data_IF_556835945298
#
_entry.id   IF_556835945298
#
_cell.length_a   1.000
_cell.length_b   1.000
_cell.length_c   1.000
_cell.angle_alpha   90.00
_cell.angle_beta   90.00
_cell.angle_gamma   90.00
#
_symmetry.space_group_name_H-M   'P 1'
#
loop_
_entity.id
_entity.type
_entity.pdbx_description
1 polymer ?
#
# COMPACT_ATOMS: atom_id res chain seq x y z
N UNK A 1 47.04 -2.05 32.68
CA UNK A 1 47.39 -1.50 31.52
C UNK A 1 47.07 -3.30 31.14
N UNK A 2 45.36 -3.45 30.55
CA UNK A 2 45.06 -3.83 29.45
C UNK A 2 43.81 -3.34 28.72
N UNK A 3 43.31 -3.14 27.99
CA UNK A 3 43.47 -3.42 26.44
C UNK A 3 42.62 -3.92 25.49
N UNK A 4 42.42 -2.50 25.08
CA UNK A 4 40.99 -2.52 23.86
C UNK A 4 41.36 -3.32 23.13
N UNK A 5 39.91 -3.85 22.92
CA UNK A 5 39.80 -5.30 21.59
C UNK A 5 38.88 -4.94 20.94
N UNK A 6 38.36 -4.40 20.19
CA UNK A 6 37.28 -4.40 18.77
C UNK A 6 38.15 -3.40 17.70
N UNK A 7 38.06 -4.70 16.56
CA UNK A 7 36.74 -4.99 15.75
C UNK A 7 36.33 -5.90 14.91
N UNK A 8 35.30 -6.57 14.94
CA UNK A 8 34.99 -7.15 13.52
C UNK A 8 33.50 -6.51 13.29
N UNK A 9 33.77 -5.85 12.46
CA UNK A 9 32.81 -4.63 11.46
C UNK A 9 32.50 -5.30 10.47
N UNK A 10 31.46 -6.90 11.27
CA UNK A 10 30.44 -7.22 9.97
C UNK A 10 29.67 -6.37 9.86
N UNK A 11 29.92 -5.89 8.43
CA UNK A 11 29.23 -5.06 7.41
C UNK A 11 27.78 -5.79 7.22
N UNK A 12 26.86 -5.12 7.33
CA UNK A 12 25.22 -5.85 7.02
C UNK A 12 25.74 -5.21 5.53
N UNK A 13 25.34 -6.64 4.72
CA UNK A 13 25.84 -7.06 3.28
C UNK A 13 23.84 -6.05 3.04
N UNK A 14 23.97 -4.89 2.39
CA UNK A 14 22.93 -4.08 2.01
C UNK A 14 22.10 -5.17 0.37
N UNK A 15 21.51 -5.66 0.90
CA UNK A 15 20.74 -5.94 -0.33
C UNK A 15 19.91 -5.08 -0.47
N UNK A 16 20.48 -5.41 -1.61
CA UNK A 16 19.43 -3.99 -2.80
C UNK A 16 19.57 -2.96 -2.57
N UNK A 17 20.20 -2.13 -3.76
CA UNK A 17 20.27 -0.28 -3.64
C UNK A 17 19.06 -0.13 -3.31
N UNK A 18 19.02 1.04 -2.65
CA UNK A 18 17.41 1.92 -2.29
C UNK A 18 17.46 2.29 -4.38
N UNK A 19 16.19 2.28 -4.62
CA UNK A 19 15.60 2.82 -5.79
C UNK A 19 15.82 4.24 -5.94
N UNK A 20 16.80 4.74 -7.09
CA UNK A 20 16.99 5.80 -7.47
C UNK A 20 15.47 6.69 -7.70
N UNK A 21 15.54 8.35 -7.85
CA UNK A 21 13.91 8.98 -7.97
C UNK A 21 13.35 8.56 -8.78
N UNK A 22 14.27 8.42 -10.29
CA UNK A 22 13.38 8.16 -11.35
C UNK A 22 12.48 6.94 -11.06
N UNK A 23 13.08 5.85 -10.67
CA UNK A 23 12.21 4.94 -9.99
C UNK A 23 11.21 4.47 -9.48
N UNK A 24 11.74 5.43 -8.47
CA UNK A 24 10.41 6.00 -7.35
C UNK A 24 8.84 6.63 -7.99
N UNK A 25 9.59 7.72 -8.42
CA UNK A 25 8.62 8.23 -9.74
C UNK A 25 7.60 7.19 -10.48
N UNK A 26 8.56 6.24 -11.44
CA UNK A 26 7.54 5.50 -12.14
C UNK A 26 6.67 4.47 -11.31
N UNK A 27 7.20 4.25 -9.80
CA UNK A 27 6.36 3.06 -9.16
C UNK A 27 5.25 3.93 -8.78
N UNK A 28 5.54 5.45 -8.09
CA UNK A 28 4.13 6.62 -8.15
C UNK A 28 3.22 6.22 -8.79
N UNK A 29 3.74 6.89 -10.02
CA UNK A 29 2.53 6.45 -11.35
C UNK A 29 2.12 5.42 -11.49
N UNK A 30 2.72 4.37 -11.58
CA UNK A 30 1.91 2.74 -11.64
C UNK A 30 1.10 2.46 -10.53
N UNK A 31 1.56 2.60 -9.48
CA UNK A 31 0.87 2.93 -8.33
C UNK A 31 -0.95 3.54 -8.52
N UNK A 32 -0.99 4.78 -9.08
CA UNK A 32 -2.01 5.80 -9.12
C UNK A 32 -2.55 5.21 -10.18
N UNK A 33 -1.84 4.80 -11.29
CA UNK A 33 -2.87 4.01 -12.48
C UNK A 33 -3.71 2.85 -12.28
N UNK A 34 -2.99 1.64 -11.48
CA UNK A 34 -3.80 0.81 -10.61
C UNK A 34 -4.73 0.74 -9.86
N UNK A 35 -4.65 1.83 -8.72
CA UNK A 35 -5.28 1.98 -8.05
C UNK A 35 -6.55 2.37 -8.28
N UNK A 36 -6.24 3.85 -9.49
CA UNK A 36 -7.42 4.66 -10.15
C UNK A 36 -8.51 3.53 -10.68
N UNK A 37 -7.22 2.24 -11.61
CA UNK A 37 -8.55 1.20 -12.09
C UNK A 37 -9.20 0.79 -10.69
N UNK A 38 -8.78 0.26 -9.79
CA UNK A 38 -9.15 -0.56 -8.49
C UNK A 38 -10.41 0.61 -8.24
N UNK A 39 -10.51 1.60 -7.93
CA UNK A 39 -11.80 2.54 -7.64
C UNK A 39 -12.78 2.52 -8.79
N UNK A 40 -12.30 2.68 -10.10
CA UNK A 40 -13.71 2.84 -10.89
C UNK A 40 -14.32 1.03 -11.05
N UNK A 41 -13.60 0.35 -10.71
CA UNK A 41 -14.28 -0.89 -10.48
C UNK A 41 -14.88 -1.54 -8.93
N UNK A 42 -14.81 -0.09 -8.02
CA UNK A 42 -15.23 -0.55 -6.46
C UNK A 42 -14.62 -1.86 -6.02
N UNK A 43 -13.59 -1.75 -6.35
CA UNK A 43 -11.83 -2.95 -5.91
C UNK A 43 -11.68 -2.16 -4.49
N UNK A 44 -12.12 -2.36 -3.33
CA UNK A 44 -11.24 -1.37 -2.13
C UNK A 44 -10.01 -2.31 -1.56
N UNK A 45 -10.07 -3.45 -1.70
CA UNK A 45 -8.57 -4.21 -1.43
C UNK A 45 -7.93 -4.88 -2.65
N UNK A 46 -6.84 -3.94 -3.01
CA UNK A 46 -5.69 -4.71 -3.75
C UNK A 46 -5.48 -6.07 -3.49
N UNK A 47 -5.76 -6.91 -4.82
CA UNK A 47 -5.78 -8.59 -4.94
C UNK A 47 -7.34 -9.39 -4.97
N UNK A 48 -8.38 -8.41 -4.59
CA UNK A 48 -9.65 -8.84 -4.79
C UNK A 48 -10.25 -8.80 -5.94
N UNK A 49 -9.66 -8.13 -6.80
CA UNK A 49 -9.97 -7.89 -8.37
C UNK A 49 -9.72 -9.52 -8.84
N UNK A 50 -8.73 -10.31 -8.38
CA UNK A 50 -8.42 -11.64 -8.70
C UNK A 50 -9.00 -12.38 -8.38
N UNK A 51 -10.46 -12.94 -9.27
CA UNK A 51 -11.47 -14.01 -9.13
C UNK A 51 -10.67 -15.19 -9.16
N UNK A 52 -10.62 -16.62 -8.20
CA UNK A 52 -10.52 -17.86 -8.80
C UNK A 52 -11.86 -18.58 -8.50
N UNK A 53 -11.89 -19.48 -9.17
CA UNK A 53 -13.20 -20.28 -9.57
C UNK A 53 -13.48 -21.23 -8.18
N UNK A 54 -14.60 -22.06 -8.02
CA UNK A 54 -14.44 -22.95 -7.45
C UNK A 54 -13.26 -24.45 -7.15
N UNK A 55 -12.40 -24.08 -7.61
CA UNK A 55 -11.49 -25.02 -7.74
C UNK A 55 -9.82 -24.18 -7.07
N UNK A 56 -10.46 -22.92 -6.72
CA UNK A 56 -8.86 -22.18 -6.69
C UNK A 56 -8.82 -21.57 -7.87
N UNK A 57 -8.79 -21.99 -9.22
CA UNK A 57 -7.74 -21.61 -10.18
C UNK A 57 -8.67 -20.31 -10.43
N UNK A 58 -7.64 -19.33 -11.11
CA UNK A 58 -7.58 -18.06 -11.31
C UNK A 58 -8.26 -17.89 -12.71
N UNK A 59 -9.60 -16.98 -12.76
CA UNK A 59 -10.15 -16.57 -14.26
C UNK A 59 -9.97 -16.00 -14.44
N UNK A 60 -9.36 -16.18 -15.99
CA UNK A 60 -9.34 -15.49 -17.05
C UNK A 60 -9.83 -14.28 -17.12
N UNK A 61 -9.66 -12.49 -17.46
CA UNK A 61 -10.41 -11.95 -17.60
C UNK A 61 -10.12 -11.04 -16.59
N UNK A 62 -9.71 -11.13 -15.77
CA UNK A 62 -8.81 -10.18 -13.99
C UNK A 62 -9.07 -8.80 -14.68
N UNK A 63 -9.97 -8.18 -13.66
CA UNK A 63 -9.96 -6.22 -13.95
C UNK A 63 -8.78 -5.74 -13.41
N UNK A 64 -8.41 -5.10 -14.02
CA UNK A 64 -6.81 -4.40 -13.65
C UNK A 64 -5.54 -4.74 -14.08
N UNK A 65 -5.85 -6.41 -14.42
CA UNK A 65 -4.40 -6.89 -14.74
C UNK A 65 -3.55 -6.52 -15.01
N UNK A 66 -3.63 -5.66 -16.50
CA UNK A 66 -2.42 -5.22 -16.81
C UNK A 66 -1.82 -4.13 -15.81
N UNK A 67 -2.34 -3.23 -15.35
CA UNK A 67 -2.30 -1.95 -14.35
C UNK A 67 -1.37 -2.95 -13.06
N UNK A 68 -1.63 -3.87 -12.53
CA UNK A 68 -1.19 -4.58 -11.44
C UNK A 68 0.31 -4.77 -12.22
N UNK A 69 0.33 -5.63 -13.32
CA UNK A 69 1.48 -6.37 -13.54
C UNK A 69 2.08 -4.69 -14.16
N UNK A 70 2.29 -3.73 -14.10
CA UNK A 70 2.65 -2.96 -14.50
C UNK A 70 3.35 -2.05 -13.17
N UNK A 71 2.39 -1.98 -11.85
CA UNK A 71 2.69 -2.02 -10.52
C UNK A 71 3.59 -2.40 -10.31
N UNK A 72 3.64 -3.87 -9.94
CA UNK A 72 4.09 -4.93 -9.47
C UNK A 72 5.87 -4.83 -9.85
N UNK A 73 5.98 -4.89 -10.96
CA UNK A 73 7.47 -4.55 -12.16
C UNK A 73 7.86 -3.55 -11.39
N UNK A 74 7.19 -2.17 -11.87
CA UNK A 74 7.70 -1.02 -11.16
C UNK A 74 8.10 -0.63 -10.11
N UNK A 75 7.37 -1.02 -9.28
CA UNK A 75 7.97 -0.86 -7.74
C UNK A 75 8.64 -2.32 -6.58
N UNK A 76 9.46 -1.32 -5.91
CA UNK A 76 9.86 -2.44 -5.30
C UNK A 76 8.86 -3.32 -4.14
N UNK A 77 8.71 -4.77 -3.96
CA UNK A 77 7.81 -5.68 -2.59
C UNK A 77 7.38 -5.22 -2.04
N UNK A 78 8.41 -4.66 -0.93
CA UNK A 78 8.06 -4.35 -0.22
C UNK A 78 7.02 -2.63 -0.61
N UNK A 79 7.20 -2.13 -1.28
CA UNK A 79 6.68 -0.98 -1.52
C UNK A 79 5.28 -0.95 -1.61
N UNK A 80 4.95 -2.07 -2.83
CA UNK A 80 3.71 -2.80 -2.74
C UNK A 80 3.08 -2.97 -1.66
N UNK A 81 3.91 -3.77 -1.12
CA UNK A 81 2.94 -4.87 0.36
C UNK A 81 2.37 -3.30 1.24
N UNK A 82 3.09 -2.12 1.33
CA UNK A 82 3.07 -1.46 2.03
C UNK A 82 1.89 -0.17 1.19
N UNK A 83 1.84 0.24 0.62
CA UNK A 83 1.00 0.90 -0.57
C UNK A 83 -0.34 0.05 -0.24
N UNK A 84 -0.33 -1.13 -0.54
CA UNK A 84 -1.99 -1.69 -0.59
C UNK A 84 -2.46 -1.93 0.82
N UNK A 85 -1.67 -1.99 1.80
CA UNK A 85 -2.03 -2.10 3.42
C UNK A 85 -2.71 -0.33 3.66
N UNK A 86 -1.90 0.33 3.28
CA UNK A 86 -2.45 1.38 3.70
C UNK A 86 -3.34 2.46 2.50
N UNK A 87 -3.72 1.72 1.59
CA UNK A 87 -4.95 2.04 0.65
C UNK A 87 -6.25 1.29 1.62
N UNK A 88 -5.98 0.22 2.18
CA UNK A 88 -6.98 -0.49 2.34
C UNK A 88 -7.34 0.55 4.03
N UNK A 89 -6.44 0.72 4.60
CA UNK A 89 -6.48 1.08 5.99
C UNK A 89 -7.10 2.26 5.86
N UNK A 90 -6.85 3.80 4.90
CA UNK A 90 -7.30 4.78 4.30
C UNK A 90 -8.45 4.24 4.08
N UNK A 91 -9.39 3.56 3.54
CA UNK A 91 -10.56 3.68 2.82
C UNK A 91 -11.47 2.68 4.28
N UNK A 92 -11.21 1.86 5.24
CA UNK A 92 -11.51 1.91 6.03
C UNK A 92 -12.19 2.73 7.13
N UNK A 93 -10.61 3.83 7.15
CA UNK A 93 -10.73 4.49 8.15
C UNK A 93 -11.77 5.88 7.56
N UNK A 94 -11.51 6.34 6.47
CA UNK A 94 -13.12 7.16 5.99
C UNK A 94 -14.46 6.53 6.03
N UNK A 95 -14.51 5.25 5.55
CA UNK A 95 -15.81 4.50 5.99
C UNK A 95 -16.05 4.72 6.95
N UNK A 96 -15.39 4.33 8.15
CA UNK A 96 -15.29 4.66 9.48
C UNK A 96 -15.87 5.67 9.88
N UNK A 97 -15.14 7.06 9.54
CA UNK A 97 -15.85 8.27 9.83
C UNK A 97 -16.99 8.87 9.28
N UNK A 98 -17.44 8.48 7.98
CA UNK A 98 -18.60 8.31 7.54
C UNK A 98 -19.64 8.17 8.16
N UNK A 99 -19.38 6.79 8.42
CA UNK A 99 -20.47 5.89 9.52
C UNK A 99 -20.63 6.81 11.09
N UNK A 100 -19.58 7.55 11.16
CA UNK A 100 -19.51 7.59 12.76
C UNK A 100 -20.39 9.25 12.67
N UNK A 101 -20.35 10.44 10.97
CA UNK A 101 -20.83 11.37 10.81
C UNK A 101 -22.45 11.02 10.31
N UNK A 102 -22.93 9.71 9.94
CA UNK A 102 -23.97 9.42 9.56
C UNK A 102 -24.94 9.03 11.05
N UNK A 103 -24.24 8.70 11.95
CA UNK A 103 -24.68 8.10 13.55
C UNK A 103 -24.71 9.27 14.11
N UNK A 104 -24.56 10.83 13.52
CA UNK A 104 -24.44 12.16 14.55
C UNK A 104 -23.35 11.89 16.04
N UNK A 105 -22.51 10.80 15.71
CA UNK A 105 -21.10 10.65 16.77
C UNK A 105 -20.05 11.42 16.19
N UNK A 106 -20.10 12.71 16.05
CA UNK A 106 -19.12 13.68 15.63
C UNK A 106 -17.44 13.77 16.30
N UNK A 107 -17.83 13.35 17.61
CA UNK A 107 -16.41 13.13 18.38
C UNK A 107 -15.79 11.87 17.56
N UNK A 108 -16.62 10.86 17.58
CA UNK A 108 -15.79 10.07 17.54
C UNK A 108 -15.75 9.97 15.71
N UNK A 109 -16.24 10.37 15.08
CA UNK A 109 -15.34 11.15 13.85
C UNK A 109 -14.44 12.00 13.41
N UNK A 110 -14.28 12.92 14.73
CA UNK A 110 -13.03 14.08 14.74
C UNK A 110 -11.89 12.82 15.07
N UNK A 111 -12.43 11.84 16.09
CA UNK A 111 -11.29 10.74 16.53
C UNK A 111 -10.35 9.94 15.25
N UNK A 112 -11.34 9.82 14.21
CA UNK A 112 -10.89 8.93 13.41
C UNK A 112 -10.06 9.87 12.57
N UNK A 113 -10.56 10.73 12.50
CA UNK A 113 -9.53 11.82 11.29
C UNK A 113 -8.34 12.47 11.82
N UNK A 114 -8.03 12.62 13.57
CA UNK A 114 -6.80 12.36 13.53
C UNK A 114 -5.51 11.55 13.47
N UNK A 115 -5.68 10.16 12.97
CA UNK A 115 -5.29 9.13 13.46
C UNK A 115 -4.84 8.49 11.96
N UNK A 116 -5.19 9.17 10.53
CA UNK A 116 -4.85 9.40 9.37
C UNK A 116 -3.57 10.52 9.24
N UNK A 117 -2.94 10.55 9.42
CA UNK A 117 -1.23 11.57 9.15
C UNK A 117 -1.44 12.48 8.03
N UNK A 118 -2.40 12.75 7.53
CA UNK A 118 -2.96 13.80 6.48
C UNK A 118 -2.39 15.33 7.48
N UNK A 119 -1.97 16.20 7.11
CA UNK A 119 -1.81 17.34 7.91
C UNK A 119 -3.34 18.28 7.84
N UNK A 120 -3.39 18.73 9.10
CA UNK A 120 -4.52 20.01 9.43
C UNK A 120 -4.27 20.66 8.24
N UNK A 121 -5.42 21.16 7.68
CA UNK A 121 -5.68 22.50 6.52
C UNK A 121 -4.76 23.51 6.66
#
# INVERSE_FOLDING_TARGET
MFGFGSPSSSQPEIEKPAPSREERKACWNSRDIYFGCLDKNKILQAGDEIRTDTKGDIIPGQVCSAERKDYENSCAKAWVDYFNKRRTLELRRLATIEAAEKSGNRDAAEAWRSVGGAPKP
#
